data_IF_636974529376
#
_entry.id   IF_636974529376
#
_cell.length_a   1.000
_cell.length_b   1.000
_cell.length_c   1.000
_cell.angle_alpha   90.00
_cell.angle_beta   90.00
_cell.angle_gamma   90.00
#
_symmetry.space_group_name_H-M   'P 1'
#
loop_
_entity.id
_entity.type
_entity.pdbx_description
1 polymer ?
#
# COMPACT_ATOMS: atom_id res chain seq x y z
N UNK A 1 2.45 13.27 -19.80
CA UNK A 1 2.30 13.21 -18.34
C UNK A 1 2.57 14.52 -17.35
N UNK A 2 2.12 14.85 -16.71
CA UNK A 2 1.64 15.96 -15.71
C UNK A 2 2.35 15.22 -14.56
N UNK A 3 3.15 16.16 -13.75
CA UNK A 3 3.84 15.58 -12.78
C UNK A 3 3.63 16.48 -11.64
N UNK A 4 3.49 16.07 -10.06
CA UNK A 4 3.21 17.02 -9.29
C UNK A 4 3.88 18.29 -8.81
N UNK A 5 4.12 19.74 -8.39
CA UNK A 5 5.24 20.35 -8.06
C UNK A 5 6.25 20.19 -7.61
N UNK A 6 5.65 19.51 -6.32
CA UNK A 6 6.62 19.18 -5.74
C UNK A 6 8.03 17.85 -5.43
N UNK A 7 7.23 17.21 -7.41
CA UNK A 7 8.09 16.25 -7.49
C UNK A 7 9.41 16.30 -8.89
N UNK A 8 9.33 17.89 -9.23
CA UNK A 8 9.54 18.29 -10.35
C UNK A 8 11.05 18.72 -10.18
N UNK A 9 11.24 18.95 -9.01
CA UNK A 9 12.70 19.23 -8.60
C UNK A 9 13.31 18.55 -7.06
N UNK A 10 14.24 17.79 -7.12
CA UNK A 10 14.55 16.33 -6.39
C UNK A 10 14.99 17.53 -4.59
N UNK A 11 15.24 17.18 -3.49
CA UNK A 11 15.55 17.86 -2.57
C UNK A 11 17.36 17.48 -2.77
N UNK A 12 17.98 18.89 -2.54
CA UNK A 12 19.12 19.07 -2.89
C UNK A 12 19.86 17.80 -1.60
N UNK A 13 19.70 17.27 -0.64
CA UNK A 13 20.15 16.31 0.08
C UNK A 13 20.05 15.09 -0.75
N UNK A 14 19.76 14.78 -1.98
CA UNK A 14 19.27 13.44 -2.89
C UNK A 14 20.09 14.05 -3.79
N UNK A 15 21.77 13.74 -3.48
CA UNK A 15 23.21 14.04 -3.90
C UNK A 15 24.08 12.62 -4.58
N UNK A 16 24.94 12.81 -5.01
CA UNK A 16 26.13 11.73 -4.96
C UNK A 16 26.35 11.33 -3.41
N UNK A 17 26.22 12.14 -2.95
CA UNK A 17 26.98 11.60 -1.43
C UNK A 17 25.66 10.82 -0.87
N UNK A 18 24.56 10.82 -0.78
CA UNK A 18 23.33 10.17 -0.19
C UNK A 18 22.99 8.91 -1.43
N UNK A 19 23.21 9.37 -2.75
CA UNK A 19 23.28 7.70 -3.90
C UNK A 19 24.47 7.02 -2.91
N UNK A 20 25.22 7.21 -2.58
CA UNK A 20 26.39 6.60 -2.52
C UNK A 20 26.42 6.05 -0.87
N UNK A 21 26.00 6.34 0.10
CA UNK A 21 25.49 5.85 1.51
C UNK A 21 24.18 4.71 1.10
N UNK A 22 23.58 5.03 0.39
CA UNK A 22 22.29 4.35 -0.04
C UNK A 22 22.82 2.96 -0.58
N UNK A 23 23.90 2.49 -1.49
CA UNK A 23 24.84 1.75 -2.07
C UNK A 23 25.44 0.91 -1.19
N UNK A 24 26.02 1.57 -0.68
CA UNK A 24 26.56 0.86 0.78
C UNK A 24 26.22 0.39 1.66
N UNK A 25 24.90 1.11 2.28
CA UNK A 25 24.39 0.69 3.33
C UNK A 25 23.99 -0.79 3.89
N UNK A 26 23.71 -1.78 3.07
CA UNK A 26 23.31 -3.15 3.63
C UNK A 26 25.54 -4.00 3.47
N UNK A 27 26.45 -3.31 3.04
CA UNK A 27 27.65 -3.88 3.59
C UNK A 27 28.07 -4.62 1.65
N UNK A 28 26.98 -4.97 1.26
CA UNK A 28 27.26 -5.91 -0.53
C UNK A 28 27.65 -5.26 -1.12
N UNK A 29 28.13 -3.82 -1.11
CA UNK A 29 29.18 -3.05 -2.29
C UNK A 29 29.79 -1.98 -0.96
N UNK A 30 30.82 -1.73 -1.43
CA UNK A 30 32.20 -1.12 -1.03
C UNK A 30 32.99 -0.08 -1.59
N UNK A 31 33.43 1.15 -0.78
CA UNK A 31 34.60 1.67 -1.94
C UNK A 31 33.34 2.30 -3.34
N UNK A 32 32.23 2.43 -3.42
CA UNK A 32 31.31 2.87 -4.15
C UNK A 32 31.83 4.38 -4.83
N UNK A 33 32.03 4.75 -5.82
CA UNK A 33 32.34 6.18 -6.62
C UNK A 33 31.04 6.32 -7.78
N UNK A 34 30.17 7.27 -7.34
CA UNK A 34 29.33 7.35 -8.16
C UNK A 34 29.97 8.61 -9.46
N UNK A 35 29.79 7.94 -10.65
CA UNK A 35 29.78 8.13 -11.91
C UNK A 35 29.17 9.54 -12.32
N UNK A 36 27.97 8.93 -12.39
CA UNK A 36 26.85 10.19 -12.89
C UNK A 36 25.78 9.24 -12.72
N UNK A 37 24.36 10.28 -11.88
CA UNK A 37 23.11 10.08 -11.55
C UNK A 37 22.26 11.06 -12.47
N UNK A 38 20.96 10.33 -12.45
CA UNK A 38 20.64 11.38 -13.02
C UNK A 38 18.76 10.83 -12.29
N UNK A 39 17.97 12.26 -11.40
CA UNK A 39 17.00 11.86 -10.88
C UNK A 39 15.95 12.46 -11.48
N UNK A 40 14.22 11.34 -11.29
CA UNK A 40 13.31 12.17 -12.32
C UNK A 40 12.05 11.57 -11.09
N UNK A 41 11.22 12.12 -11.48
CA UNK A 41 9.76 11.78 -10.70
C UNK A 41 9.49 10.75 -11.02
N UNK A 42 8.93 9.98 -9.67
CA UNK A 42 8.85 8.20 -10.30
C UNK A 42 7.81 8.11 -10.73
N UNK A 43 6.08 8.81 -10.14
CA UNK A 43 4.99 8.68 -10.34
C UNK A 43 3.86 9.50 -10.68
N UNK A 44 2.92 9.94 -11.23
CA UNK A 44 2.34 10.54 -12.16
C UNK A 44 1.40 11.31 -11.03
N UNK A 45 0.46 12.87 -11.52
CA UNK A 45 -0.14 13.61 -10.68
C UNK A 45 -1.14 12.11 -9.55
N UNK A 46 -1.32 12.31 -8.79
CA UNK A 46 -2.63 11.97 -7.89
C UNK A 46 -2.33 10.34 -7.66
N UNK A 47 -0.78 9.86 -7.50
CA UNK A 47 -0.81 8.74 -7.28
C UNK A 47 0.06 8.22 -5.62
N UNK A 48 0.23 9.62 -5.07
CA UNK A 48 0.59 9.62 -3.58
C UNK A 48 0.43 10.98 -3.30
N UNK A 49 -0.36 10.50 -1.57
CA UNK A 49 -0.81 11.12 -0.70
C UNK A 49 -0.36 11.98 0.16
N UNK A 50 0.57 11.41 0.81
CA UNK A 50 1.45 11.48 2.02
C UNK A 50 2.69 11.50 1.65
N UNK A 51 3.41 11.68 0.20
CA UNK A 51 5.09 11.91 -0.08
C UNK A 51 4.91 11.74 -1.02
N UNK A 52 6.55 12.29 -1.58
CA UNK A 52 6.89 12.77 -2.79
C UNK A 52 8.03 11.49 -2.98
N UNK A 53 7.74 11.11 -4.31
CA UNK A 53 8.95 9.95 -4.82
C UNK A 53 9.31 10.35 -6.09
N UNK A 54 10.90 9.95 -6.06
CA UNK A 54 11.63 10.25 -7.07
C UNK A 54 12.80 8.70 -7.66
N UNK A 55 13.02 8.76 -8.83
CA UNK A 55 13.36 7.54 -9.67
C UNK A 55 14.58 8.11 -9.84
N UNK A 56 16.02 7.62 -8.89
CA UNK A 56 17.17 7.64 -9.20
C UNK A 56 18.04 6.61 -10.37
N UNK A 57 18.67 7.39 -11.01
CA UNK A 57 19.31 6.35 -12.31
C UNK A 57 20.78 6.61 -11.91
N UNK A 58 21.45 5.64 -10.96
CA UNK A 58 22.37 6.03 -10.64
C UNK A 58 23.72 4.84 -11.72
N UNK A 59 25.11 5.57 -12.27
CA UNK A 59 26.06 4.87 -13.23
C UNK A 59 27.26 5.24 -11.87
N UNK A 60 27.89 3.97 -11.46
CA UNK A 60 28.78 4.00 -10.34
C UNK A 60 29.62 2.77 -10.79
N UNK A 61 30.95 3.06 -9.92
CA UNK A 61 31.60 1.58 -9.61
C UNK A 61 32.35 1.44 -8.51
N UNK A 62 32.96 0.16 -8.14
CA UNK A 62 33.46 -0.11 -6.96
C UNK A 62 34.98 -0.46 -7.72
N UNK A 63 36.08 -0.46 -6.66
CA UNK A 63 37.41 -0.68 -6.60
C UNK A 63 38.10 -1.87 -7.46
N UNK A 64 38.33 -1.83 -8.57
CA UNK A 64 38.85 -3.18 -9.43
C UNK A 64 37.80 -3.43 -10.03
N UNK A 65 36.25 -3.40 -10.15
CA UNK A 65 35.37 -3.63 -10.86
C UNK A 65 34.77 -2.79 -12.28
N UNK A 66 34.03 -2.86 -13.42
CA UNK A 66 33.28 -2.56 -14.26
C UNK A 66 32.61 -1.85 -13.48
N UNK A 67 31.83 -0.03 -14.46
CA UNK A 67 30.85 0.54 -14.09
C UNK A 67 29.57 -0.31 -14.25
N UNK A 68 28.47 0.39 -13.13
CA UNK A 68 27.23 -0.77 -13.46
C UNK A 68 26.71 0.68 -13.32
N UNK A 69 25.29 -0.05 -13.59
CA UNK A 69 23.88 0.98 -13.48
C UNK A 69 22.82 0.58 -12.76
N UNK A 70 22.27 0.96 -11.98
CA UNK A 70 21.23 0.72 -10.68
C UNK A 70 20.00 2.04 -10.96
N UNK A 71 19.14 1.22 -11.38
CA UNK A 71 17.49 2.20 -10.54
C UNK A 71 17.40 2.31 -9.52
N UNK A 72 16.76 3.12 -8.50
CA UNK A 72 16.01 3.12 -7.15
C UNK A 72 15.47 4.05 -7.18
N UNK A 73 14.16 3.48 -6.17
CA UNK A 73 12.89 4.60 -5.82
C UNK A 73 13.27 5.20 -4.47
N UNK A 74 13.14 6.49 -4.20
CA UNK A 74 13.86 7.05 -3.06
C UNK A 74 12.14 7.80 -3.06
N UNK A 75 11.33 7.74 -1.79
CA UNK A 75 10.15 7.91 -1.17
C UNK A 75 10.62 8.95 0.19
N UNK A 76 10.20 10.25 0.14
CA UNK A 76 10.46 11.15 1.51
C UNK A 76 9.34 12.10 1.69
N UNK A 77 9.32 12.31 2.56
CA UNK A 77 8.32 13.51 2.77
C UNK A 77 8.54 14.88 2.31
N UNK A 78 7.28 15.59 1.65
CA UNK A 78 7.27 16.23 1.05
C UNK A 78 8.15 17.56 2.02
N UNK A 79 8.91 18.48 1.37
CA UNK A 79 9.99 19.43 1.90
C UNK A 79 9.23 20.67 1.18
N UNK A 80 8.89 20.84 0.27
CA UNK A 80 7.86 22.42 0.05
C UNK A 80 6.60 22.61 0.68
N UNK A 81 6.23 23.46 1.55
CA UNK A 81 5.18 24.16 1.90
C UNK A 81 3.79 24.25 1.15
N UNK A 82 2.88 23.21 1.56
CA UNK A 82 1.56 23.02 1.12
C UNK A 82 0.79 21.99 1.55
N UNK A 83 -0.46 21.62 1.08
CA UNK A 83 -1.49 20.77 1.43
C UNK A 83 -1.33 19.93 1.98
N UNK A 84 -0.28 18.49 1.56
CA UNK A 84 0.66 17.34 1.96
C UNK A 84 1.02 17.70 3.21
N UNK A 85 1.97 18.59 3.71
CA UNK A 85 2.35 19.06 4.88
C UNK A 85 1.73 19.61 5.77
N UNK A 86 0.66 20.41 5.30
CA UNK A 86 -0.40 21.03 6.81
C UNK A 86 -1.13 19.60 7.06
N UNK A 87 -1.53 18.49 6.12
CA UNK A 87 -2.03 17.33 6.36
C UNK A 87 -1.22 16.46 7.26
N UNK A 88 -0.05 16.06 7.05
CA UNK A 88 0.95 15.47 7.89
C UNK A 88 1.31 16.11 9.06
N UNK A 89 1.09 17.56 9.19
CA UNK A 89 1.42 17.96 10.47
C UNK A 89 0.56 18.25 11.71
N UNK A 90 -0.69 18.13 10.73
CA UNK A 90 -1.63 18.01 11.92
C UNK A 90 -2.71 16.72 11.83
N UNK A 91 -1.96 14.90 11.36
CA UNK A 91 -2.25 13.99 11.54
C UNK A 91 -1.83 13.77 13.05
N UNK A 92 -2.31 13.28 13.61
CA UNK A 92 -1.83 12.45 15.20
C UNK A 92 -1.11 11.16 14.76
N UNK A 93 -1.03 10.56 13.62
CA UNK A 93 -1.00 9.08 12.98
C UNK A 93 0.58 9.83 11.99
N UNK A 94 1.60 8.95 12.51
CA UNK A 94 2.86 9.25 11.69
C UNK A 94 3.13 7.81 10.42
N UNK A 95 2.08 8.21 9.97
CA UNK A 95 2.37 7.61 8.39
C UNK A 95 3.19 7.02 7.87
N UNK A 96 4.65 8.16 7.67
CA UNK A 96 5.79 7.40 7.23
C UNK A 96 6.43 6.61 8.36
N UNK A 97 6.05 6.96 9.57
CA UNK A 97 6.75 5.85 10.16
C UNK A 97 5.95 4.27 10.32
N UNK A 98 5.10 4.14 9.47
CA UNK A 98 3.82 3.18 10.05
C UNK A 98 4.08 2.73 8.82
N UNK A 99 5.47 3.23 7.62
CA UNK A 99 5.72 3.02 6.75
C UNK A 99 7.09 2.21 6.67
N UNK A 100 7.50 2.73 7.56
CA UNK A 100 8.78 2.47 7.92
C UNK A 100 8.77 1.29 8.65
N UNK A 101 7.97 1.02 10.16
CA UNK A 101 7.71 -0.65 10.97
C UNK A 101 7.94 -1.29 9.56
N UNK A 102 6.58 -1.35 8.61
CA UNK A 102 6.27 -2.46 7.99
C UNK A 102 7.48 -3.08 7.21
N UNK A 103 8.35 -1.84 6.60
CA UNK A 103 9.71 -2.60 6.09
C UNK A 103 10.37 -3.10 6.71
N UNK A 104 11.04 -2.20 8.01
CA UNK A 104 11.90 -2.87 8.58
C UNK A 104 11.46 -3.87 9.70
N UNK A 105 10.25 -4.23 9.95
CA UNK A 105 9.89 -5.47 11.04
C UNK A 105 8.47 -6.18 10.39
N UNK A 106 7.93 -5.82 9.90
CA UNK A 106 6.94 -6.65 9.06
C UNK A 106 7.13 -7.49 8.15
N UNK A 107 7.52 -6.85 7.17
CA UNK A 107 7.35 -7.90 5.46
C UNK A 107 8.07 -8.68 5.34
N UNK A 108 9.24 -8.37 6.07
CA UNK A 108 10.36 -9.65 6.21
C UNK A 108 9.83 -10.46 6.79
N UNK A 109 9.51 -10.74 7.94
CA UNK A 109 8.77 -12.25 8.51
C UNK A 109 7.58 -12.45 7.92
N UNK A 110 7.06 -11.49 7.60
CA UNK A 110 5.80 -12.12 6.72
C UNK A 110 6.42 -13.26 5.07
N UNK A 111 7.38 -12.41 4.67
CA UNK A 111 7.61 -13.41 3.33
C UNK A 111 8.35 -14.25 3.87
N UNK A 112 8.89 -14.50 4.96
CA UNK A 112 9.69 -15.76 5.91
C UNK A 112 8.23 -16.75 5.84
N UNK A 113 7.80 -16.29 6.34
CA UNK A 113 6.36 -17.41 6.98
C UNK A 113 5.71 -17.67 5.17
N UNK A 114 5.48 -17.09 4.01
CA UNK A 114 4.79 -17.11 3.06
C UNK A 114 6.17 -18.26 2.04
N UNK A 115 7.03 -17.83 2.35
CA UNK A 115 8.03 -18.90 1.80
C UNK A 115 8.08 -20.25 2.47
N UNK A 116 7.87 -20.43 3.49
CA UNK A 116 7.63 -21.56 4.28
C UNK A 116 6.80 -22.41 3.85
N UNK A 117 5.24 -21.98 3.57
CA UNK A 117 4.20 -22.12 3.01
C UNK A 117 3.79 -22.49 1.50
N UNK A 118 5.46 -22.01 1.34
CA UNK A 118 5.36 -22.49 -0.80
C UNK A 118 5.08 -21.67 -1.70
N UNK A 119 4.84 -20.23 -0.87
CA UNK A 119 4.46 -18.77 -1.59
C UNK A 119 6.23 -18.24 -1.84
N UNK A 120 6.74 -18.10 -3.40
CA UNK A 120 8.16 -17.65 -3.96
C UNK A 120 8.19 -16.19 -3.97
N UNK A 121 6.79 -16.17 -4.36
CA UNK A 121 6.86 -14.62 -5.20
C UNK A 121 6.88 -13.52 -3.94
N UNK A 122 7.09 -12.23 -4.41
CA UNK A 122 7.69 -11.45 -3.79
C UNK A 122 6.24 -10.72 -3.03
N UNK A 123 6.13 -10.47 -1.79
CA UNK A 123 5.26 -9.69 -1.15
C UNK A 123 5.30 -8.53 -1.36
N UNK A 124 6.69 -7.62 -1.11
CA UNK A 124 6.54 -6.11 -1.31
C UNK A 124 7.71 -5.80 -1.88
N UNK A 125 8.13 -4.48 -2.20
CA UNK A 125 8.94 -3.97 -2.59
C UNK A 125 10.36 -4.08 -1.86
N UNK A 126 11.36 -4.88 -2.32
CA UNK A 126 12.99 -4.72 -0.98
C UNK A 126 13.44 -3.26 -1.42
N UNK A 127 12.95 -3.15 0.16
CA UNK A 127 13.71 -1.74 1.11
C UNK A 127 15.36 -2.25 1.27
N UNK A 128 16.13 -1.24 -0.19
CA UNK A 128 17.38 -0.90 0.12
C UNK A 128 18.08 0.17 1.21
N UNK A 129 17.52 1.00 1.72
CA UNK A 129 18.06 1.98 2.71
C UNK A 129 16.75 2.57 3.86
N UNK A 130 16.89 3.14 4.57
CA UNK A 130 16.03 3.50 5.20
C UNK A 130 16.79 4.35 6.45
N UNK A 131 16.22 5.72 6.53
CA UNK A 131 16.37 7.08 7.67
C UNK A 131 15.43 7.67 8.30
N UNK A 132 15.46 7.62 9.53
CA UNK A 132 14.57 8.67 10.34
C UNK A 132 15.30 10.59 10.49
N UNK A 133 16.40 10.28 10.39
CA UNK A 133 17.50 11.94 10.88
C UNK A 133 18.58 11.69 9.61
N UNK A 134 19.03 12.86 9.09
CA UNK A 134 18.36 14.33 9.24
C UNK A 134 16.68 14.39 8.28
N UNK A 135 16.98 13.29 7.47
CA UNK A 135 15.58 13.47 6.88
C UNK A 135 14.90 11.69 6.87
N UNK A 136 13.56 12.31 6.75
CA UNK A 136 12.47 10.70 6.58
C UNK A 136 12.53 10.17 5.09
N UNK A 137 13.28 9.20 5.08
CA UNK A 137 13.62 8.72 4.02
C UNK A 137 13.10 7.12 3.65
N UNK A 138 12.34 6.33 2.88
CA UNK A 138 12.96 5.04 2.49
C UNK A 138 13.17 5.04 0.96
N UNK A 139 14.06 3.75 0.66
CA UNK A 139 14.44 3.93 -0.14
C UNK A 139 14.40 2.23 -0.78
N UNK A 140 13.83 1.85 -1.92
CA UNK A 140 13.44 0.88 -2.80
C UNK A 140 14.42 1.03 -4.25
N UNK A 141 14.32 -1.25 -4.48
CA UNK A 141 14.81 -1.65 -5.73
C UNK A 141 13.73 -0.93 -6.71
N UNK A 142 13.83 -0.64 -7.58
CA UNK A 142 13.05 -0.18 -8.84
C UNK A 142 12.28 -1.56 -9.60
N UNK A 143 11.22 -1.94 -9.36
CA UNK A 143 10.15 -2.77 -9.38
C UNK A 143 10.28 -3.19 -11.25
N UNK A 144 10.18 -1.38 -11.73
CA UNK A 144 10.36 -1.25 -13.32
C UNK A 144 11.24 -2.43 -14.01
N UNK A 145 12.36 -2.32 -13.44
CA UNK A 145 13.52 -2.82 -13.67
C UNK A 145 13.67 -4.13 -13.77
N UNK A 146 12.58 -4.77 -12.51
CA UNK A 146 12.27 -6.32 -12.43
C UNK A 146 11.11 -6.82 -13.25
N UNK A 147 10.45 -5.94 -14.36
CA UNK A 147 9.69 -6.39 -14.97
C UNK A 147 8.18 -5.82 -14.31
N UNK A 148 8.20 -5.25 -13.82
CA UNK A 148 6.55 -5.40 -12.69
C UNK A 148 6.48 -3.89 -13.68
N UNK A 149 4.59 -3.61 -14.27
CA UNK A 149 4.08 -2.28 -14.21
C UNK A 149 2.96 -2.25 -13.18
N UNK A 150 2.06 -1.72 -13.11
CA UNK A 150 1.27 -0.87 -12.75
C UNK A 150 -0.17 -0.90 -13.59
N UNK A 151 -1.24 -1.14 -13.26
CA UNK A 151 -2.58 -0.94 -14.28
C UNK A 151 -3.03 0.38 -14.11
N UNK A 152 -4.00 0.59 -15.10
CA UNK A 152 -4.22 2.10 -15.41
C UNK A 152 -5.37 2.37 -14.50
N UNK A 153 -6.22 1.46 -14.32
CA UNK A 153 -7.43 1.78 -13.30
C UNK A 153 -8.27 0.78 -13.23
N UNK A 154 -8.05 -0.56 -13.88
CA UNK A 154 -9.27 -1.47 -13.65
C UNK A 154 -8.72 -2.62 -13.99
N UNK A 155 -8.95 -3.74 -12.49
CA UNK A 155 -8.58 -5.34 -13.29
C UNK A 155 -8.99 -5.62 -13.82
N UNK A 156 -8.44 -6.22 -14.98
CA UNK A 156 -8.82 -6.12 -16.62
C UNK A 156 -9.68 -7.75 -16.36
N UNK A 157 -9.41 -8.68 -15.78
CA UNK A 157 -10.56 -9.73 -15.69
C UNK A 157 -10.13 -10.85 -15.05
N UNK A 158 -11.27 -11.87 -14.28
CA UNK A 158 -11.20 -12.43 -13.10
C UNK A 158 -10.26 -13.21 -12.36
N UNK A 159 -9.17 -13.90 -13.65
CA UNK A 159 -8.07 -14.44 -13.16
C UNK A 159 -7.28 -13.30 -12.02
N UNK A 160 -7.06 -12.23 -12.73
CA UNK A 160 -6.51 -11.48 -12.16
C UNK A 160 -7.07 -10.61 -10.74
N UNK A 161 -8.42 -10.57 -10.58
CA UNK A 161 -9.22 -10.49 -9.51
C UNK A 161 -8.76 -11.43 -8.79
N UNK A 162 -8.82 -12.81 -8.87
CA UNK A 162 -8.54 -14.31 -8.26
C UNK A 162 -7.02 -14.06 -7.79
N UNK A 163 -6.11 -13.88 -8.15
CA UNK A 163 -4.76 -13.53 -7.95
C UNK A 163 -4.70 -11.99 -6.96
N UNK A 164 -4.75 -10.77 -7.27
CA UNK A 164 -5.06 -9.82 -6.11
C UNK A 164 -5.90 -10.33 -5.13
N UNK A 165 -6.94 -11.01 -5.07
CA UNK A 165 -7.49 -11.47 -3.66
C UNK A 165 -6.67 -12.17 -2.70
N UNK A 166 -5.84 -13.16 -3.64
CA UNK A 166 -5.14 -13.87 -3.24
C UNK A 166 -3.46 -13.57 -2.59
N UNK A 167 -3.30 -12.52 -2.78
CA UNK A 167 -2.56 -11.99 -2.58
C UNK A 167 -3.06 -11.09 -1.32
N UNK A 168 -3.91 -10.70 -1.23
CA UNK A 168 -4.10 -10.25 0.21
C UNK A 168 -4.35 -11.22 1.03
N UNK A 169 -5.04 -12.61 0.87
CA UNK A 169 -4.98 -13.61 1.74
C UNK A 169 -3.70 -14.10 2.50
N UNK A 170 -2.65 -13.79 1.39
CA UNK A 170 -1.39 -14.21 1.65
C UNK A 170 -0.45 -13.16 2.71
N UNK A 171 -0.96 -12.03 2.51
CA UNK A 171 -0.46 -10.91 3.27
C UNK A 171 -1.22 -11.16 4.78
N UNK A 172 -2.55 -11.54 4.67
CA UNK A 172 -3.44 -11.74 5.94
C UNK A 172 -2.93 -12.59 6.71
N UNK A 173 -3.12 -13.76 6.07
CA UNK A 173 -2.50 -15.15 6.75
C UNK A 173 -0.96 -14.94 7.36
N UNK A 174 0.33 -14.05 7.27
CA UNK A 174 1.09 -14.15 7.36
C UNK A 174 1.38 -13.46 8.61
N UNK A 175 0.26 -11.93 8.38
CA UNK A 175 0.46 -11.07 9.58
C UNK A 175 -0.35 -11.83 10.89
N UNK A 176 -1.68 -12.71 10.46
CA UNK A 176 -2.48 -13.60 11.60
C UNK A 176 -1.61 -13.89 12.16
N UNK A 177 -0.89 -15.47 11.63
CA UNK A 177 0.10 -15.97 11.95
C UNK A 177 1.48 -15.17 12.81
N UNK A 178 2.03 -14.42 12.65
CA UNK A 178 3.21 -12.92 13.27
C UNK A 178 3.00 -12.60 14.43
N UNK A 179 1.22 -11.97 14.93
CA UNK A 179 0.60 -11.83 15.86
C UNK A 179 -0.17 -12.78 17.14
N UNK A 180 -0.15 -14.04 16.29
CA UNK A 180 -0.24 -15.22 16.92
C UNK A 180 1.10 -15.72 17.81
N UNK A 181 2.16 -15.49 16.96
CA UNK A 181 3.73 -15.35 17.37
C UNK A 181 4.47 -14.59 18.50
N UNK A 182 3.13 -13.83 18.48
CA UNK A 182 3.69 -12.29 19.78
C UNK A 182 4.54 -11.29 19.04
N UNK A 183 4.41 -10.88 17.96
CA UNK A 183 5.12 -10.30 17.26
C UNK A 183 4.51 -8.95 17.47
N UNK A 184 5.84 -7.98 18.43
CA UNK A 184 5.07 -6.76 19.04
C UNK A 184 4.73 -5.21 16.94
N UNK A 185 3.74 -4.38 17.92
CA UNK A 185 3.34 -3.66 17.08
C UNK A 185 2.55 -3.76 15.89
N UNK A 186 2.07 -5.39 15.44
CA UNK A 186 0.91 -4.92 14.88
C UNK A 186 -0.15 -4.69 15.27
N UNK A 187 -0.68 -4.70 16.62
CA UNK A 187 -1.75 -4.08 16.78
C UNK A 187 -1.78 -2.49 16.85
N UNK A 188 -1.02 -1.99 15.93
CA UNK A 188 -1.39 -0.39 15.75
C UNK A 188 -3.21 -0.34 15.43
N UNK A 189 -3.36 0.81 16.46
CA UNK A 189 -4.69 1.15 16.09
C UNK A 189 -4.75 2.08 15.48
N UNK A 190 -5.46 2.33 14.28
CA UNK A 190 -5.76 3.44 13.20
C UNK A 190 -4.79 3.70 12.03
N UNK A 191 -6.01 3.30 11.08
CA UNK A 191 -5.67 3.52 9.44
C UNK A 191 -6.25 4.73 9.39
N UNK A 192 -6.56 5.28 8.03
CA UNK A 192 -7.26 6.87 7.53
C UNK A 192 -8.08 7.33 8.20
N UNK A 193 -8.81 6.95 8.59
CA UNK A 193 -10.30 6.80 9.58
C UNK A 193 -9.94 7.16 10.69
N UNK A 194 -8.83 7.65 11.50
CA UNK A 194 -8.12 7.57 12.69
C UNK A 194 -7.33 8.76 12.69
N UNK A 195 -7.00 9.21 11.65
CA UNK A 195 -6.24 10.36 11.51
C UNK A 195 -7.18 11.82 11.57
N UNK A 196 -7.07 12.22 12.81
CA UNK A 196 -7.54 13.31 13.53
C UNK A 196 -9.02 13.57 13.36
N UNK A 197 -9.55 15.01 13.52
CA UNK A 197 -11.00 15.09 13.26
C UNK A 197 -11.45 15.12 11.64
N UNK A 198 -11.14 14.06 11.32
CA UNK A 198 -11.99 13.97 9.35
C UNK A 198 -12.98 14.64 9.09
N UNK A 199 -13.92 14.55 10.25
CA UNK A 199 -15.25 15.75 9.74
C UNK A 199 -14.75 17.13 9.45
N UNK A 200 -13.65 17.90 10.35
CA UNK A 200 -13.04 18.80 10.23
C UNK A 200 -11.99 19.24 9.07
N UNK A 201 -11.73 18.22 8.16
CA UNK A 201 -10.29 18.33 7.54
C UNK A 201 -11.86 18.89 6.22
N UNK A 202 -11.04 20.20 6.07
CA UNK A 202 -12.02 20.89 4.64
C UNK A 202 -11.38 19.87 3.34
N UNK A 203 -10.39 18.89 2.84
CA UNK A 203 -10.40 18.62 2.26
C UNK A 203 -11.36 17.23 1.78
N UNK A 204 -11.86 16.21 2.85
CA UNK A 204 -12.43 15.52 2.52
C UNK A 204 -14.20 16.15 2.63
N UNK A 205 -14.41 17.00 3.26
CA UNK A 205 -15.64 17.44 3.15
C UNK A 205 -15.64 18.34 1.78
N UNK A 206 -14.98 19.50 1.47
CA UNK A 206 -15.16 19.52 -0.12
C UNK A 206 -14.90 18.55 -0.89
N UNK A 207 -13.87 17.61 -0.73
CA UNK A 207 -14.25 16.50 -2.35
C UNK A 207 -15.94 15.64 -2.14
N UNK A 208 -15.96 15.56 -1.06
CA UNK A 208 -17.33 14.96 -1.51
C UNK A 208 -18.44 16.10 -1.95
N UNK A 209 -18.33 17.10 -1.65
CA UNK A 209 -19.17 18.21 -2.25
C UNK A 209 -19.08 18.47 -3.40
N UNK A 210 -18.37 18.60 -4.24
CA UNK A 210 -17.69 18.61 -5.37
C UNK A 210 -17.90 17.17 -6.17
N UNK A 211 -17.95 16.02 -5.47
CA UNK A 211 -18.46 14.73 -6.01
C UNK A 211 -19.71 14.46 -6.55
N UNK A 212 -20.68 15.35 -5.39
CA UNK A 212 -21.55 15.41 -5.63
C UNK A 212 -22.72 16.49 -6.69
N UNK A 213 -21.79 17.48 -6.60
CA UNK A 213 -22.18 18.58 -7.88
C UNK A 213 -21.59 18.29 -9.05
N UNK A 214 -20.70 17.22 -9.37
CA UNK A 214 -20.18 16.99 -10.41
C UNK A 214 -21.22 15.47 -11.07
N UNK A 215 -21.43 14.53 -10.31
CA UNK A 215 -22.56 13.54 -10.42
C UNK A 215 -23.96 14.15 -10.39
N UNK A 216 -24.19 15.67 -9.83
CA UNK A 216 -26.09 16.23 -10.24
C UNK A 216 -25.33 16.67 -12.01
N UNK A 217 -24.47 17.45 -12.30
CA UNK A 217 -24.28 17.68 -13.53
C UNK A 217 -23.89 17.08 -14.67
N UNK A 218 -24.11 15.42 -14.12
CA UNK A 218 -23.85 14.74 -15.16
C UNK A 218 -25.05 13.94 -15.88
N UNK A 219 -25.69 14.13 -16.85
CA UNK A 219 -27.25 13.40 -17.67
C UNK A 219 -27.21 12.34 -17.39
N UNK A 220 -28.39 11.27 -16.88
CA UNK A 220 -28.14 9.53 -16.71
C UNK A 220 -28.14 9.25 -15.34
N UNK A 221 -27.78 9.72 -14.36
CA UNK A 221 -27.34 9.86 -13.52
C UNK A 221 -28.40 10.17 -11.94
N UNK A 222 -29.36 10.58 -12.44
CA UNK A 222 -30.52 11.32 -11.30
C UNK A 222 -30.65 10.75 -10.41
N UNK A 223 -30.78 9.24 -10.46
CA UNK A 223 -31.11 8.27 -9.21
C UNK A 223 -30.05 8.61 -8.18
N UNK A 224 -29.03 8.49 -8.68
CA UNK A 224 -27.50 8.04 -8.28
C UNK A 224 -27.28 9.66 -7.55
N UNK A 225 -27.44 10.68 -8.16
CA UNK A 225 -27.10 12.13 -7.32
C UNK A 225 -28.34 12.54 -6.37
N UNK A 226 -29.63 11.58 -6.26
CA UNK A 226 -30.54 11.90 -5.36
C UNK A 226 -30.44 11.12 -4.13
N UNK A 227 -29.68 9.86 -4.12
CA UNK A 227 -29.26 9.39 -3.34
C UNK A 227 -27.84 9.79 -2.76
N UNK A 228 -26.98 10.27 -3.34
CA UNK A 228 -25.92 10.68 -3.05
C UNK A 228 -25.67 11.73 -1.95
N UNK A 229 -26.96 13.14 -2.64
CA UNK A 229 -27.19 14.37 -1.90
C UNK A 229 -27.64 13.67 0.13
N UNK A 230 -28.39 12.70 -0.30
CA UNK A 230 -28.78 12.24 1.11
C UNK A 230 -27.64 11.98 1.79
N UNK A 231 -26.60 11.81 1.52
CA UNK A 231 -25.43 11.16 2.09
C UNK A 231 -24.68 12.50 2.82
N UNK A 232 -24.66 12.26 4.25
CA UNK A 232 -23.78 13.06 5.16
C UNK A 232 -21.99 12.58 5.22
N UNK A 233 -21.30 13.64 4.91
CA UNK A 233 -19.73 12.96 5.57
C UNK A 233 -19.88 12.71 6.73
N UNK A 234 -19.80 13.66 7.44
CA UNK A 234 -19.83 13.12 9.33
C UNK A 234 -20.62 11.97 9.47
N UNK A 235 -22.03 11.72 8.65
CA UNK A 235 -22.30 9.87 9.20
C UNK A 235 -21.07 9.01 8.70
N UNK A 236 -20.82 9.19 7.55
CA UNK A 236 -19.91 8.46 7.10
C UNK A 236 -19.12 8.70 7.06
N UNK A 237 -17.79 9.38 7.76
CA UNK A 237 -16.52 9.37 8.73
C UNK A 237 -16.81 8.96 9.68
N UNK A 238 -18.25 9.29 10.85
CA UNK A 238 -17.95 8.88 11.86
C UNK A 238 -18.16 7.32 11.59
N UNK A 239 -19.10 6.63 10.78
CA UNK A 239 -19.71 4.82 11.03
C UNK A 239 -17.85 4.38 10.67
N UNK A 240 -16.98 4.69 9.18
CA UNK A 240 -16.13 4.48 8.60
C UNK A 240 -15.26 4.03 10.14
N UNK A 241 -14.76 5.33 11.23
CA UNK A 241 -13.97 5.59 12.55
C UNK A 241 -14.94 4.35 13.32
N UNK A 242 -16.15 3.94 13.27
CA UNK A 242 -16.36 3.28 14.36
C UNK A 242 -16.21 1.84 14.00
N UNK A 243 -16.12 1.52 12.34
CA UNK A 243 -15.95 0.28 11.51
C UNK A 243 -14.23 -0.64 11.98
N UNK A 244 -13.81 0.61 11.35
CA UNK A 244 -12.51 0.16 11.72
C UNK A 244 -11.91 -0.24 12.71
N UNK A 245 -13.01 0.32 13.85
CA UNK A 245 -12.01 0.13 15.50
C UNK A 245 -13.01 -0.83 16.08
N UNK A 246 -13.91 -1.38 15.37
CA UNK A 246 -14.80 -2.68 15.26
C UNK A 246 -13.94 -4.35 15.18
N UNK A 247 -13.94 -4.74 16.63
CA UNK A 247 -13.11 -6.06 16.40
C UNK A 247 -14.21 -7.01 15.31
N UNK A 248 -13.55 -7.65 14.46
CA UNK A 248 -14.09 -8.83 13.58
C UNK A 248 -14.10 -10.15 14.29
N UNK A 249 -14.70 -10.71 13.38
CA UNK A 249 -14.47 -12.22 13.62
C UNK A 249 -13.15 -12.70 14.08
N UNK A 250 -12.47 -12.40 13.39
CA UNK A 250 -11.14 -12.28 13.51
C UNK A 250 -10.24 -10.84 12.95
N UNK A 251 -9.28 -10.54 13.20
CA UNK A 251 -8.51 -9.60 13.03
C UNK A 251 -6.79 -9.96 12.17
N UNK A 252 -6.84 -9.02 11.57
CA UNK A 252 -5.23 -9.06 11.05
C UNK A 252 -4.67 -7.38 10.58
N UNK A 253 -3.71 -7.52 10.39
CA UNK A 253 -3.03 -6.29 10.04
C UNK A 253 -3.36 -6.05 8.56
N UNK A 254 -4.07 -5.56 8.11
CA UNK A 254 -4.85 -4.66 6.68
C UNK A 254 -3.58 -3.47 6.46
N UNK A 255 -3.71 -3.48 5.10
CA UNK A 255 -2.72 -3.17 4.31
C UNK A 255 -3.51 -1.61 4.22
N UNK A 256 -4.74 -1.13 4.46
CA UNK A 256 -5.66 -0.13 4.96
C UNK A 256 -5.60 0.74 3.49
N UNK A 257 -5.22 0.88 2.39
CA UNK A 257 -5.13 1.05 1.09
C UNK A 257 -5.14 0.30 0.29
N UNK A 258 -5.94 -1.08 0.23
CA UNK A 258 -5.95 -1.96 -0.70
C UNK A 258 -6.34 -2.04 -1.62
N UNK A 259 -5.64 -1.19 -2.86
CA UNK A 259 -6.43 -0.70 -4.48
C UNK A 259 -5.28 -0.97 -5.44
N UNK A 260 -6.05 -0.99 -6.77
CA UNK A 260 -4.96 -1.51 -8.05
C UNK A 260 -3.69 -0.21 -8.23
N UNK A 261 -3.40 0.61 -7.91
CA UNK A 261 -2.68 1.33 -7.78
C UNK A 261 -1.71 1.43 -6.70
N UNK A 262 -1.84 1.04 -5.53
CA UNK A 262 -0.65 0.23 -4.69
C UNK A 262 -0.18 -1.07 -4.93
N UNK A 263 0.04 -1.47 -6.09
CA UNK A 263 -0.07 -2.61 -6.74
C UNK A 263 0.68 -2.97 -7.88
N UNK A 264 1.95 -3.97 -8.49
CA UNK A 264 2.69 -3.86 -9.18
C UNK A 264 2.34 -5.42 -9.45
N UNK A 265 2.05 -5.15 -10.83
CA UNK A 265 1.50 -6.84 -11.64
C UNK A 265 3.05 -6.82 -12.32
N UNK A 266 3.19 -8.67 -12.61
CA UNK A 266 4.36 -8.88 -13.64
C UNK A 266 3.60 -10.14 -14.80
N UNK A 267 3.51 -9.81 -15.81
CA UNK A 267 3.09 -10.92 -16.62
C UNK A 267 3.74 -12.06 -17.09
N UNK A 268 3.12 -13.16 -17.25
CA UNK A 268 3.76 -14.16 -17.46
C UNK A 268 3.34 -14.24 -19.44
N UNK A 269 4.61 -14.04 -19.92
CA UNK A 269 4.46 -14.17 -21.27
C UNK A 269 3.77 -12.94 -22.58
N UNK A 270 3.14 -11.78 -21.61
CA UNK A 270 2.55 -10.60 -22.39
C UNK A 270 0.92 -11.04 -22.17
N UNK A 271 0.21 -12.20 -22.09
CA UNK A 271 -1.24 -12.09 -21.66
C UNK A 271 -2.10 -12.51 -20.86
N UNK A 272 -1.59 -12.97 -19.31
CA UNK A 272 -1.61 -13.03 -17.86
C UNK A 272 -1.15 -12.69 -17.13
N UNK A 273 -1.70 -12.12 -15.95
CA UNK A 273 -0.88 -11.59 -14.31
C UNK A 273 -0.03 -12.84 -14.21
N UNK A 274 1.10 -12.91 -13.74
CA UNK A 274 1.57 -14.27 -12.81
C UNK A 274 1.86 -13.65 -11.34
N UNK A 275 2.27 -12.36 -11.13
CA UNK A 275 2.47 -12.24 -9.80
C UNK A 275 1.97 -10.56 -9.42
N UNK A 276 1.60 -10.22 -8.29
CA UNK A 276 1.51 -9.08 -7.56
C UNK A 276 2.18 -9.06 -6.26
N UNK A 277 3.09 -7.85 -5.93
CA UNK A 277 3.73 -7.12 -4.93
C UNK A 277 2.96 -5.77 -4.76
N UNK A 278 2.52 -5.67 -3.33
CA UNK A 278 2.11 -4.52 -2.70
C UNK A 278 3.26 -3.80 -2.62
N UNK A 279 2.51 -2.51 -2.42
CA UNK A 279 3.48 -1.36 -2.45
C UNK A 279 2.73 -0.19 -1.31
N UNK A 280 3.34 0.76 -0.97
CA UNK A 280 2.22 1.67 0.11
C UNK A 280 1.86 1.22 1.45
N UNK A 281 2.40 1.22 2.54
CA UNK A 281 2.18 0.41 3.44
C UNK A 281 1.68 1.31 4.53
N UNK A 282 1.38 2.69 4.26
CA UNK A 282 1.53 3.81 5.33
C UNK A 282 0.05 4.00 6.17
N UNK A 283 -1.36 2.54 5.74
CA UNK A 283 -2.29 3.30 6.30
C UNK A 283 -2.67 1.56 7.21
N UNK A 284 -1.54 1.08 7.10
CA UNK A 284 -1.70 -0.37 7.99
C UNK A 284 -1.93 -0.58 8.99
N UNK A 285 -3.46 -1.40 9.82
CA UNK A 285 -3.85 -1.15 10.90
C UNK A 285 -4.77 -2.23 10.91
N UNK A 286 -4.64 -2.93 12.46
CA UNK A 286 -4.93 -3.83 13.07
C UNK A 286 -6.67 -4.07 13.03
N UNK A 287 -7.34 -5.01 12.57
CA UNK A 287 -8.66 -4.62 12.41
C UNK A 287 -8.95 -6.22 11.45
N UNK A 288 -10.50 -6.08 11.49
CA UNK A 288 -11.48 -6.96 10.13
C UNK A 288 -10.70 -6.76 8.71
N UNK A 289 -10.36 -8.13 8.18
CA UNK A 289 -10.29 -8.03 7.06
C UNK A 289 -11.03 -7.78 5.99
N UNK A 290 -12.14 -7.40 6.09
CA UNK A 290 -13.44 -6.51 5.76
C UNK A 290 -12.92 -5.60 5.07
N UNK A 291 -12.45 -4.94 5.73
CA UNK A 291 -11.81 -3.16 5.78
C UNK A 291 -11.18 -3.41 4.01
N UNK A 292 -10.28 -3.85 4.25
CA UNK A 292 -9.47 -4.13 2.79
C UNK A 292 -9.64 -4.70 1.41
N UNK A 293 -10.92 -5.77 2.03
CA UNK A 293 -11.42 -6.40 1.07
C UNK A 293 -13.01 -5.41 0.46
N UNK A 294 -13.45 -4.76 1.41
CA UNK A 294 -14.40 -3.70 0.86
C UNK A 294 -13.90 -2.74 0.41
N UNK A 295 -12.89 -2.29 -0.17
CA UNK A 295 -12.16 -1.49 -0.95
C UNK A 295 -11.79 -1.64 -2.23
N UNK A 296 -11.11 -3.07 -2.58
CA UNK A 296 -10.94 -3.41 -3.61
C UNK A 296 -12.56 -4.22 -4.49
N UNK A 297 -13.38 -4.78 -3.59
CA UNK A 297 -14.36 -4.94 -4.21
C UNK A 297 -15.47 -4.19 -4.45
N UNK A 298 -15.43 -2.73 -4.55
CA UNK A 298 -16.23 -1.74 -4.85
C UNK A 298 -15.45 -1.30 -6.28
N UNK A 299 -14.80 -1.60 -6.29
CA UNK A 299 -14.57 -1.53 -8.36
C UNK A 299 -14.99 -3.24 -9.16
N UNK A 300 -15.16 -3.81 -8.45
CA UNK A 300 -15.52 -5.55 -8.74
C UNK A 300 -16.86 -5.05 -9.15
N UNK A 301 -17.62 -6.21 -10.22
CA UNK A 301 -19.15 -6.81 -10.82
C UNK A 301 -19.27 -7.69 -9.28
N UNK A 302 -20.59 -7.75 -9.33
CA UNK A 302 -21.16 -8.48 -7.82
C UNK A 302 -20.75 -10.14 -8.28
N UNK A 303 -20.81 -10.92 -9.31
CA UNK A 303 -20.47 -12.22 -9.53
C UNK A 303 -19.14 -12.57 -9.43
N UNK A 304 -17.92 -11.67 -9.57
CA UNK A 304 -17.16 -11.97 -9.65
C UNK A 304 -16.71 -11.77 -8.44
N UNK A 305 -16.62 -10.61 -7.57
CA UNK A 305 -16.70 -9.81 -5.95
C UNK A 305 -16.84 -11.40 -5.33
N UNK A 306 -17.99 -12.07 -5.42
CA UNK A 306 -18.43 -13.19 -4.50
C UNK A 306 -17.37 -14.68 -4.69
N UNK A 307 -16.63 -15.00 -5.63
CA UNK A 307 -15.81 -15.73 -6.12
C UNK A 307 -14.64 -15.20 -5.34
N UNK A 308 -13.88 -14.27 -5.61
CA UNK A 308 -13.27 -13.87 -5.12
C UNK A 308 -12.62 -13.70 -3.73
N UNK A 309 -13.61 -12.88 -2.92
CA UNK A 309 -13.67 -13.41 -1.44
C UNK A 309 -13.38 -15.42 -1.29
N UNK A 310 -14.14 -15.82 -2.14
CA UNK A 310 -13.50 -17.28 -1.77
C UNK A 310 -12.17 -17.51 -2.19
N UNK A 311 -11.52 -16.96 -3.29
CA UNK A 311 -10.20 -17.07 -3.75
C UNK A 311 -9.06 -16.42 -2.64
N UNK A 312 -10.13 -15.30 -1.76
CA UNK A 312 -9.28 -14.49 -0.91
C UNK A 312 -8.76 -16.09 0.91
N UNK A 313 -10.33 -16.30 0.78
CA UNK A 313 -10.35 -17.19 2.24
C UNK A 313 -9.20 -18.23 1.64
N UNK A 314 -9.40 -18.88 0.82
CA UNK A 314 -8.93 -20.36 0.49
C UNK A 314 -7.61 -20.19 0.80
N UNK A 315 -6.88 -19.38 0.05
CA UNK A 315 -5.48 -18.49 0.08
C UNK A 315 -5.21 -18.19 1.39
N UNK A 316 -5.83 -17.87 1.97
CA UNK A 316 -5.73 -17.28 3.74
C UNK A 316 -5.56 -18.68 4.53
N UNK A 317 -6.35 -20.15 4.62
CA UNK A 317 -6.17 -21.00 5.21
C UNK A 317 -5.35 -21.85 4.53
N UNK A 318 -5.09 -22.02 3.20
CA UNK A 318 -3.89 -22.72 2.79
C UNK A 318 -2.31 -22.09 3.76
N UNK A 319 -2.56 -20.77 3.55
CA UNK A 319 -0.98 -20.24 4.54
C UNK A 319 -1.39 -20.53 5.51
N UNK A 320 -1.96 -21.07 6.47
CA UNK A 320 -2.16 -21.28 7.81
C UNK A 320 -1.75 -22.53 8.07
N UNK A 321 -2.56 -23.23 7.16
CA UNK A 321 -2.54 -24.65 7.32
C UNK A 321 -0.67 -25.03 7.11
N UNK A 322 -0.56 -24.92 5.75
CA UNK A 322 1.48 -24.89 5.55
C UNK A 322 2.21 -24.28 6.27
N UNK A 323 1.69 -23.05 7.17
CA UNK A 323 2.84 -22.69 8.20
C UNK A 323 2.47 -23.32 9.65
N UNK A 324 2.11 -24.42 9.45
CA UNK A 324 1.55 -25.11 11.05
C UNK A 324 1.05 -24.29 11.71
N UNK A 325 0.27 -23.21 11.66
CA UNK A 325 -0.31 -22.71 12.61
C UNK A 325 -1.32 -23.35 13.55
N UNK A 326 -1.18 -23.63 14.69
CA UNK A 326 -1.91 -24.23 16.25
C UNK A 326 -2.63 -23.89 16.87
N UNK A 327 -3.15 -22.44 15.98
CA UNK A 327 -4.18 -21.82 16.59
C UNK A 327 -5.57 -22.42 15.94
N UNK A 328 -6.92 -21.97 16.38
CA UNK A 328 -8.36 -22.16 15.49
C UNK A 328 -8.16 -21.56 14.14
N UNK A 329 -8.75 -22.18 13.28
CA UNK A 329 -8.96 -21.89 12.21
C UNK A 329 -9.55 -21.27 11.51
N UNK A 330 -10.26 -19.89 11.36
CA UNK A 330 -11.15 -19.31 11.24
C UNK A 330 -11.85 -19.90 9.98
N UNK A 331 -13.64 -19.74 10.27
CA UNK A 331 -14.66 -20.28 9.22
C UNK A 331 -14.63 -19.19 8.04
N UNK A 332 -15.32 -19.43 7.36
CA UNK A 332 -15.77 -18.86 5.93
C UNK A 332 -17.09 -17.90 6.42
N UNK A 333 -17.69 -17.93 7.25
CA UNK A 333 -18.94 -18.08 7.59
C UNK A 333 -18.41 -16.75 8.39
N UNK A 334 -17.65 -16.38 9.22
CA UNK A 334 -16.95 -15.74 10.04
C UNK A 334 -16.57 -14.59 9.13
N UNK A 335 -15.85 -14.98 8.13
CA UNK A 335 -15.57 -13.67 7.51
C UNK A 335 -17.08 -13.17 6.45
N UNK A 336 -17.87 -13.97 6.15
CA UNK A 336 -19.04 -13.92 5.85
C UNK A 336 -19.75 -12.45 6.58
N UNK A 337 -19.81 -12.85 7.79
CA UNK A 337 -20.41 -12.05 9.36
C UNK A 337 -19.29 -11.09 9.00
N UNK A 338 -18.65 -10.48 8.84
CA UNK A 338 -17.49 -9.58 9.43
C UNK A 338 -17.61 -8.86 7.89
N UNK A 339 -17.66 -9.35 6.96
CA UNK A 339 -18.06 -8.42 5.84
C UNK A 339 -19.75 -7.62 5.57
N UNK A 340 -20.38 -8.32 5.98
CA UNK A 340 -22.08 -7.49 6.34
C UNK A 340 -21.76 -6.70 7.51
N UNK A 341 -21.41 -7.29 8.86
CA UNK A 341 -21.52 -6.11 10.26
C UNK A 341 -20.45 -4.91 9.81
N UNK A 342 -18.85 -4.73 9.03
CA UNK A 342 -17.85 -3.98 9.17
C UNK A 342 -18.10 -3.19 7.40
N UNK A 343 -19.43 -2.97 6.96
CA UNK A 343 -20.02 -2.43 5.61
C UNK A 343 -19.77 -1.01 6.31
N UNK A 344 -19.01 -0.24 5.68
CA UNK A 344 -19.11 1.17 6.15
C UNK A 344 -20.63 1.91 5.68
N UNK A 345 -21.21 1.47 4.65
CA UNK A 345 -22.68 1.73 4.15
C UNK A 345 -23.14 0.70 3.11
#
# INVERSE_FOLDING_TARGET
MSFNTDELEAPEWVNSNFLKEVLEYNGDLKNVTINDYQISPATTIGDHFASIMFRANITFSTQGHPSKKRSIIVKTLPVVEGFKKDVLSKTEVDLFGTEIFMYSKVLGPCANILKSAGYNDLLAAKMIYQSTEPHKVIVFEDLKELGYFMFPRIIPNESDAALVFSKLGQYHAATFILAAQGHKGLNRKGGIFNIGDMDNMNFFRDGISYFKELVESLPGLEEASEKLQKISFHKIAKKCKQTVNAPGSFDVLNHGDYHIKNMMFKDKNGMDVSEVILVDFQLCHWGSPAFDLAYISAVLPSAIRARSYRHYFDTFIDVLEKSDYKGSLPAFDQLQNDLKSHRPL
#
